data_IF_688950219678
#
_entry.id   IF_688950219678
#
_cell.length_a   1.000
_cell.length_b   1.000
_cell.length_c   1.000
_cell.angle_alpha   90.00
_cell.angle_beta   90.00
_cell.angle_gamma   90.00
#
_symmetry.space_group_name_H-M   'P 1'
#
loop_
_entity.id
_entity.type
_entity.pdbx_description
1 polymer ?
#
# COMPACT_ATOMS: atom_id res chain seq x y z
N UNK A 1 -15.18 -26.60 -46.63
CA UNK A 1 -15.46 -26.07 -47.49
C UNK A 1 -16.31 -25.18 -47.24
N UNK A 2 -16.80 -23.92 -46.65
CA UNK A 2 -17.44 -23.46 -47.25
C UNK A 2 -18.41 -22.79 -48.28
N UNK A 3 -19.47 -23.49 -48.77
CA UNK A 3 -19.96 -22.81 -50.03
C UNK A 3 -21.15 -21.72 -50.11
N UNK A 4 -20.60 -20.97 -50.75
CA UNK A 4 -21.74 -19.41 -50.34
C UNK A 4 -22.28 -19.05 -51.89
N UNK A 5 -23.58 -19.51 -52.03
CA UNK A 5 -24.09 -19.58 -52.87
C UNK A 5 -25.42 -18.38 -52.97
N UNK A 6 -25.63 -17.46 -53.62
CA UNK A 6 -26.66 -16.58 -53.52
C UNK A 6 -27.65 -16.37 -55.10
N UNK A 7 -28.45 -17.35 -54.81
CA UNK A 7 -30.02 -17.42 -55.54
C UNK A 7 -31.00 -16.16 -56.00
N UNK A 8 -30.86 -15.34 -56.86
CA UNK A 8 -32.01 -14.28 -56.96
C UNK A 8 -32.63 -15.10 -57.55
N UNK A 9 -34.13 -15.91 -57.25
CA UNK A 9 -34.86 -15.82 -58.27
C UNK A 9 -36.20 -14.39 -58.09
N UNK A 10 -36.60 -14.35 -59.21
CA UNK A 10 -37.78 -13.45 -59.72
C UNK A 10 -37.28 -12.14 -59.65
N UNK A 11 -37.56 -11.33 -60.74
CA UNK A 11 -37.43 -9.94 -60.54
C UNK A 11 -38.75 -8.98 -60.54
N UNK A 12 -39.60 -9.97 -59.52
CA UNK A 12 -41.12 -9.50 -59.31
C UNK A 12 -41.24 -9.62 -58.04
N UNK A 13 -40.72 -10.02 -57.02
CA UNK A 13 -40.78 -10.27 -55.79
C UNK A 13 -39.92 -10.02 -54.93
N UNK A 14 -40.19 -8.86 -54.14
CA UNK A 14 -38.60 -8.75 -53.63
C UNK A 14 -37.96 -8.52 -52.30
N UNK A 15 -37.79 -10.13 -52.28
CA UNK A 15 -37.29 -10.81 -50.95
C UNK A 15 -36.25 -11.84 -51.79
N UNK A 16 -34.69 -10.83 -50.65
CA UNK A 16 -33.51 -11.36 -50.68
C UNK A 16 -33.39 -12.55 -49.78
N UNK A 17 -33.24 -14.00 -49.90
CA UNK A 17 -33.24 -15.05 -49.09
C UNK A 17 -31.52 -15.02 -49.29
N UNK A 18 -30.65 -15.53 -48.16
CA UNK A 18 -29.43 -15.96 -47.86
C UNK A 18 -29.54 -17.35 -47.17
N UNK A 19 -28.93 -18.02 -47.89
CA UNK A 19 -28.87 -19.49 -47.12
C UNK A 19 -27.71 -20.19 -47.22
N UNK A 20 -26.98 -20.48 -45.87
CA UNK A 20 -25.81 -20.70 -45.09
C UNK A 20 -25.48 -22.19 -44.83
N UNK A 21 -25.01 -23.45 -45.53
CA UNK A 21 -25.12 -24.58 -45.35
C UNK A 21 -23.65 -24.42 -44.78
N UNK A 22 -23.76 -25.44 -43.57
CA UNK A 22 -21.79 -25.93 -42.68
C UNK A 22 -22.54 -27.55 -42.43
N UNK A 23 -21.94 -28.15 -43.67
CA UNK A 23 -21.75 -29.36 -43.59
C UNK A 23 -21.24 -30.17 -42.26
N UNK A 24 -20.61 -29.35 -41.21
CA UNK A 24 -19.97 -30.34 -39.92
C UNK A 24 -21.04 -30.07 -38.86
N UNK A 25 -22.15 -29.51 -38.70
CA UNK A 25 -23.04 -29.54 -37.72
C UNK A 25 -24.51 -30.03 -37.96
N UNK A 26 -24.95 -30.48 -39.09
CA UNK A 26 -26.14 -30.73 -39.65
C UNK A 26 -27.32 -29.92 -39.21
N UNK A 27 -26.67 -28.71 -39.01
CA UNK A 27 -27.81 -27.64 -38.78
C UNK A 27 -28.45 -26.58 -40.06
N UNK A 28 -29.40 -26.87 -40.49
CA UNK A 28 -29.63 -25.72 -41.80
C UNK A 28 -30.78 -24.62 -41.09
N UNK A 29 -29.96 -23.27 -41.15
CA UNK A 29 -30.50 -22.22 -40.84
C UNK A 29 -30.74 -21.18 -41.89
N UNK A 30 -32.11 -20.92 -42.09
CA UNK A 30 -32.47 -19.92 -43.40
C UNK A 30 -33.13 -18.82 -42.36
N UNK A 31 -32.44 -17.84 -42.54
CA UNK A 31 -33.04 -16.42 -42.32
C UNK A 31 -33.61 -15.65 -43.46
N UNK A 32 -34.84 -15.61 -43.14
CA UNK A 32 -35.57 -14.26 -44.64
C UNK A 32 -35.21 -13.02 -43.92
N UNK A 33 -34.72 -11.69 -44.26
CA UNK A 33 -34.52 -10.52 -43.70
C UNK A 33 -35.56 -9.87 -44.30
N UNK A 34 -36.37 -9.28 -43.82
CA UNK A 34 -37.88 -8.42 -44.79
C UNK A 34 -36.70 -6.47 -44.63
N UNK A 35 -36.88 -6.39 -45.26
CA UNK A 35 -36.21 -5.08 -45.39
C UNK A 35 -37.75 -4.00 -45.71
N UNK A 36 -37.78 -3.00 -44.54
CA UNK A 36 -39.37 -2.32 -44.32
C UNK A 36 -38.81 -1.42 -45.07
N UNK A 37 -39.60 -0.31 -45.58
CA UNK A 37 -39.71 0.77 -46.53
C UNK A 37 -39.62 1.63 -45.79
N UNK A 38 -39.14 2.55 -46.55
CA UNK A 38 -38.22 4.11 -45.93
C UNK A 38 -37.96 3.85 -44.69
N UNK A 39 -36.14 4.34 -44.75
CA UNK A 39 -34.88 4.58 -44.19
C UNK A 39 -34.60 5.84 -44.83
N UNK A 40 -35.57 7.01 -45.82
CA UNK A 40 -35.27 8.22 -46.47
C UNK A 40 -36.17 9.23 -46.46
N UNK A 41 -36.62 10.33 -45.54
CA UNK A 41 -37.24 11.01 -45.28
C UNK A 41 -37.49 11.87 -47.22
N UNK A 42 -37.79 11.84 -47.97
CA UNK A 42 -37.99 12.52 -48.82
C UNK A 42 -37.63 14.29 -48.40
N UNK A 43 -36.82 14.98 -48.38
CA UNK A 43 -37.02 16.36 -48.06
C UNK A 43 -38.02 17.29 -49.05
N UNK A 44 -38.50 17.88 -48.83
CA UNK A 44 -39.57 18.48 -50.12
C UNK A 44 -38.98 19.56 -50.36
N UNK A 45 -38.82 19.67 -51.59
CA UNK A 45 -38.42 21.32 -52.40
C UNK A 45 -38.89 22.64 -50.92
N UNK A 46 -40.15 22.79 -50.39
CA UNK A 46 -40.00 23.41 -49.67
C UNK A 46 -39.26 23.47 -48.26
N UNK A 47 -39.32 22.42 -47.31
CA UNK A 47 -37.84 22.24 -46.33
C UNK A 47 -36.68 22.82 -46.68
N UNK A 48 -36.23 22.57 -48.37
CA UNK A 48 -35.03 23.21 -48.99
C UNK A 48 -35.19 24.39 -49.17
N UNK A 49 -36.22 25.29 -49.46
CA UNK A 49 -36.09 26.60 -49.49
C UNK A 49 -36.27 26.89 -48.68
N UNK A 50 -37.02 26.89 -47.07
CA UNK A 50 -36.85 27.58 -46.37
C UNK A 50 -35.70 27.05 -45.26
N UNK A 51 -34.98 26.41 -45.78
CA UNK A 51 -33.65 25.93 -44.91
C UNK A 51 -32.93 27.21 -45.18
N UNK A 52 -33.06 27.55 -46.92
CA UNK A 52 -32.03 28.55 -47.41
C UNK A 52 -32.46 29.79 -47.30
N UNK A 53 -34.12 29.97 -46.46
CA UNK A 53 -33.91 31.80 -46.35
C UNK A 53 -33.77 31.75 -45.13
N UNK A 54 -33.66 30.91 -44.15
CA UNK A 54 -33.43 30.77 -42.53
C UNK A 54 -31.60 30.59 -42.60
N UNK A 55 -30.58 30.75 -43.61
CA UNK A 55 -29.58 30.74 -43.38
C UNK A 55 -28.85 32.02 -44.08
N UNK A 56 -29.59 32.85 -45.00
CA UNK A 56 -29.44 34.02 -45.36
C UNK A 56 -29.62 35.19 -44.77
N UNK A 57 -30.48 35.35 -43.79
CA UNK A 57 -30.85 36.35 -42.66
C UNK A 57 -29.55 37.20 -41.94
N UNK A 58 -29.41 37.86 -41.71
CA UNK A 58 -28.34 38.77 -40.93
C UNK A 58 -28.11 38.17 -39.82
N UNK A 59 -29.45 37.97 -39.18
CA UNK A 59 -29.36 37.15 -37.68
C UNK A 59 -28.96 35.40 -37.85
N UNK A 60 -28.31 34.99 -38.36
CA UNK A 60 -28.39 33.61 -38.57
C UNK A 60 -26.57 33.52 -38.79
N UNK A 61 -25.99 34.58 -39.15
CA UNK A 61 -24.59 34.63 -38.78
C UNK A 61 -24.35 34.85 -37.66
N UNK A 62 -25.01 36.09 -36.67
CA UNK A 62 -25.04 36.62 -35.62
C UNK A 62 -25.24 35.49 -34.41
N UNK A 63 -25.87 34.48 -34.74
CA UNK A 63 -26.13 33.42 -33.87
C UNK A 63 -25.32 32.20 -33.68
N UNK A 64 -25.00 32.10 -35.01
CA UNK A 64 -23.19 31.42 -34.94
C UNK A 64 -22.54 31.98 -34.15
N UNK A 65 -22.38 33.43 -34.56
CA UNK A 65 -21.12 33.41 -33.80
C UNK A 65 -21.19 34.19 -32.04
N UNK A 66 -22.65 34.22 -31.72
CA UNK A 66 -23.15 34.13 -30.19
C UNK A 66 -23.00 32.71 -29.83
N UNK A 67 -23.51 31.68 -30.51
CA UNK A 67 -23.22 30.35 -30.15
C UNK A 67 -21.95 29.96 -29.75
N UNK A 68 -20.91 30.01 -30.65
CA UNK A 68 -19.15 29.77 -31.15
C UNK A 68 -18.73 30.67 -29.44
N UNK A 69 -19.09 31.73 -29.27
CA UNK A 69 -18.70 32.44 -27.92
C UNK A 69 -19.63 32.02 -26.77
N UNK A 70 -20.50 31.35 -26.77
CA UNK A 70 -20.75 30.63 -25.49
C UNK A 70 -20.55 29.13 -25.41
N UNK A 71 -19.93 28.66 -26.82
CA UNK A 71 -19.12 27.32 -26.08
C UNK A 71 -18.15 27.81 -25.82
N UNK A 72 -17.31 28.77 -26.04
CA UNK A 72 -15.81 28.80 -25.55
C UNK A 72 -15.74 28.99 -24.34
N UNK A 73 -16.84 30.26 -23.58
CA UNK A 73 -17.45 30.40 -22.21
C UNK A 73 -17.39 29.50 -21.24
N UNK A 74 -18.51 28.58 -21.81
CA UNK A 74 -18.60 27.16 -21.50
C UNK A 74 -17.57 26.10 -20.54
N UNK A 75 -16.48 25.80 -21.96
CA UNK A 75 -15.04 24.99 -21.98
C UNK A 75 -14.20 25.60 -21.16
N UNK A 76 -13.98 27.00 -21.03
CA UNK A 76 -13.65 27.50 -19.65
C UNK A 76 -14.42 27.40 -18.57
N UNK A 77 -15.56 27.39 -18.41
CA UNK A 77 -16.08 27.72 -17.02
C UNK A 77 -15.48 26.15 -16.39
N UNK A 78 -15.94 25.02 -17.28
CA UNK A 78 -15.88 23.97 -17.66
C UNK A 78 -14.66 23.21 -17.07
N UNK A 79 -13.54 23.95 -17.25
CA UNK A 79 -12.07 23.82 -17.45
C UNK A 79 -11.88 24.37 -16.07
N UNK A 80 -12.59 25.29 -15.68
CA UNK A 80 -11.89 26.49 -14.28
C UNK A 80 -12.61 25.30 -12.96
N UNK A 81 -13.94 24.94 -13.31
CA UNK A 81 -14.76 23.90 -12.18
C UNK A 81 -13.61 23.05 -12.09
N UNK A 82 -12.90 22.10 -13.59
CA UNK A 82 -12.38 20.98 -13.04
C UNK A 82 -11.18 21.51 -12.26
N UNK A 83 -10.32 22.54 -13.01
CA UNK A 83 -9.30 22.86 -11.68
C UNK A 83 -9.29 23.05 -11.07
N UNK A 84 -10.38 23.73 -9.61
CA UNK A 84 -10.77 24.03 -8.73
C UNK A 84 -10.82 22.61 -7.84
N UNK A 85 -11.87 21.91 -8.96
CA UNK A 85 -12.11 20.40 -8.17
C UNK A 85 -10.83 19.51 -7.61
N UNK A 86 -10.00 19.62 -8.90
CA UNK A 86 -8.41 18.85 -8.55
C UNK A 86 -8.24 19.58 -7.57
N UNK A 87 -7.69 20.96 -7.56
CA UNK A 87 -6.67 21.79 -6.13
C UNK A 87 -7.61 21.21 -5.13
N UNK A 88 -9.15 20.89 -4.95
CA UNK A 88 -9.49 21.20 -3.54
C UNK A 88 -9.43 18.88 -3.34
N UNK A 89 -9.34 18.53 -4.39
CA UNK A 89 -9.13 16.98 -3.75
C UNK A 89 -7.75 16.81 -3.45
N UNK A 90 -6.84 17.15 -3.96
CA UNK A 90 -5.53 17.62 -3.43
C UNK A 90 -5.24 17.76 -2.12
N UNK A 91 -5.67 18.86 -1.24
CA UNK A 91 -5.81 19.77 -0.34
C UNK A 91 -6.91 18.92 0.74
N UNK A 92 -7.85 18.07 0.07
CA UNK A 92 -8.93 17.75 0.68
C UNK A 92 -8.01 16.19 1.35
N UNK A 93 -6.62 15.37 0.29
CA UNK A 93 -6.15 14.53 0.51
C UNK A 93 -4.93 15.01 1.44
N UNK A 94 -4.29 15.65 1.21
CA UNK A 94 -3.22 16.71 2.52
C UNK A 94 -3.90 17.17 3.66
N UNK A 95 -4.86 17.33 3.98
CA UNK A 95 -5.40 17.43 5.00
C UNK A 95 -5.72 16.58 6.08
N UNK A 96 -6.07 15.26 5.50
CA UNK A 96 -6.35 13.54 5.92
C UNK A 96 -5.43 13.18 6.66
N UNK A 97 -4.23 13.44 5.50
CA UNK A 97 -2.83 12.78 5.80
C UNK A 97 -2.26 13.68 7.09
N UNK A 98 -2.40 14.78 7.01
CA UNK A 98 -1.76 15.81 7.89
C UNK A 98 -2.81 15.41 9.64
N UNK A 99 -4.15 14.86 9.38
CA UNK A 99 -5.28 14.77 10.66
C UNK A 99 -4.65 13.32 10.95
N UNK A 100 -4.62 12.32 10.32
CA UNK A 100 -3.48 11.21 10.47
C UNK A 100 -2.74 10.74 11.37
N UNK A 101 -1.50 11.92 10.66
CA UNK A 101 -0.64 11.98 11.38
C UNK A 101 -0.64 12.78 12.55
N UNK A 102 -1.40 13.38 12.82
CA UNK A 102 -1.50 13.85 14.13
C UNK A 102 -2.73 13.39 14.82
N UNK A 103 -3.33 12.44 14.68
CA UNK A 103 -4.21 11.26 16.01
C UNK A 103 -3.33 9.99 15.90
N UNK A 104 -2.30 9.75 15.14
CA UNK A 104 -1.12 9.00 15.46
C UNK A 104 -0.43 9.58 16.73
N UNK A 105 0.34 10.75 16.59
CA UNK A 105 1.10 11.60 16.98
C UNK A 105 0.47 11.58 18.47
N UNK A 106 -0.75 11.98 18.73
CA UNK A 106 -1.65 11.68 19.64
C UNK A 106 -1.87 10.50 20.24
N UNK A 107 -2.05 9.57 19.69
CA UNK A 107 -2.26 8.19 20.69
C UNK A 107 -0.76 8.05 21.31
N UNK A 108 0.35 8.15 20.19
CA UNK A 108 1.53 8.05 20.88
C UNK A 108 1.93 8.81 22.03
N UNK A 109 1.73 10.06 21.53
CA UNK A 109 1.88 10.52 23.15
C UNK A 109 1.07 10.51 24.34
N UNK A 110 -0.30 9.69 24.15
CA UNK A 110 -1.04 9.51 25.53
C UNK A 110 -0.54 7.96 26.11
N UNK A 111 -0.38 7.06 24.83
CA UNK A 111 0.74 5.74 25.27
C UNK A 111 1.98 5.75 26.32
N UNK A 112 2.61 6.73 25.39
CA UNK A 112 4.38 7.46 26.07
C UNK A 112 3.91 7.72 27.48
N UNK A 113 2.54 8.87 27.91
CA UNK A 113 1.94 9.77 28.97
C UNK A 113 1.84 8.32 29.76
N UNK A 114 0.78 7.69 29.34
CA UNK A 114 0.76 6.29 30.44
C UNK A 114 1.75 5.47 30.96
N UNK A 115 2.59 4.91 29.80
CA UNK A 115 3.74 4.50 30.22
C UNK A 115 4.61 5.24 31.62
N UNK A 116 5.27 6.49 31.19
CA UNK A 116 5.39 7.11 32.39
C UNK A 116 4.92 7.54 33.68
N UNK A 117 3.58 7.22 33.74
CA UNK A 117 2.58 7.70 34.77
C UNK A 117 2.41 6.44 35.30
N UNK A 118 2.38 5.22 35.15
CA UNK A 118 2.41 3.83 35.38
C UNK A 118 3.40 2.49 35.47
N UNK A 119 4.09 2.85 34.94
CA UNK A 119 5.95 2.28 34.67
C UNK A 119 6.94 3.14 34.83
N UNK A 120 7.68 2.54 35.96
CA UNK A 120 8.83 3.15 36.29
C UNK A 120 9.96 2.93 35.69
N UNK A 121 10.65 4.13 35.31
CA UNK A 121 11.74 4.38 33.78
C UNK A 121 12.68 4.13 35.00
N UNK A 122 13.11 3.05 33.60
CA UNK A 122 14.84 1.80 34.46
C UNK A 122 15.66 2.41 33.83
N UNK A 123 16.69 2.68 34.90
CA UNK A 123 18.15 3.57 34.38
C UNK A 123 18.85 2.60 34.38
N UNK A 124 19.07 1.95 32.58
CA UNK A 124 19.38 0.95 31.98
C UNK A 124 20.89 1.01 31.63
N UNK A 125 22.15 0.84 32.50
CA UNK A 125 23.26 0.83 32.89
C UNK A 125 23.69 -0.54 31.95
N UNK A 126 24.93 -0.62 31.26
CA UNK A 126 25.73 -2.07 30.35
C UNK A 126 26.35 -2.32 31.35
N UNK A 127 26.50 -3.70 31.97
CA UNK A 127 27.35 -4.30 32.68
C UNK A 127 28.80 -5.10 31.88
N UNK A 128 29.55 -4.18 31.74
CA UNK A 128 30.94 -4.79 31.17
C UNK A 128 31.14 -6.37 31.76
N UNK A 129 31.07 -6.37 33.05
CA UNK A 129 31.78 -8.28 32.99
C UNK A 129 30.82 -9.13 32.59
N UNK A 130 29.40 -9.08 32.40
CA UNK A 130 28.80 -9.54 31.22
C UNK A 130 29.03 -10.09 29.69
N UNK A 131 29.36 -8.48 29.67
CA UNK A 131 29.56 -8.59 27.76
C UNK A 131 30.07 -9.73 27.40
N UNK A 132 29.77 -9.66 26.19
CA UNK A 132 30.16 -11.17 25.31
C UNK A 132 31.55 -10.29 24.87
N UNK A 133 32.61 -10.67 24.46
CA UNK A 133 33.95 -10.19 23.75
C UNK A 133 33.89 -9.26 22.75
N UNK A 134 33.05 -9.89 21.90
CA UNK A 134 32.78 -8.95 20.57
C UNK A 134 31.67 -7.82 20.66
N UNK A 135 31.47 -7.07 21.85
CA UNK A 135 30.47 -5.96 22.26
C UNK A 135 31.24 -5.33 22.70
N UNK A 136 31.53 -4.01 22.45
CA UNK A 136 32.04 -2.44 22.28
C UNK A 136 31.01 -1.85 23.52
N UNK A 137 31.54 -1.40 24.14
CA UNK A 137 30.16 -0.83 24.88
C UNK A 137 30.96 0.60 24.57
N UNK A 138 30.01 1.61 24.48
CA UNK A 138 30.44 2.89 25.57
C UNK A 138 30.88 3.53 26.68
N UNK A 139 31.51 4.36 26.67
CA UNK A 139 32.31 5.00 27.78
C UNK A 139 31.00 5.20 29.15
N UNK A 140 29.84 5.99 28.55
CA UNK A 140 28.65 6.15 29.55
C UNK A 140 28.34 4.55 29.81
N UNK A 141 28.47 3.42 29.03
CA UNK A 141 27.46 2.34 29.13
C UNK A 141 26.11 2.32 28.95
N UNK A 142 25.79 3.38 28.03
CA UNK A 142 24.34 3.11 27.66
C UNK A 142 24.43 2.59 25.98
N UNK A 143 25.37 2.43 25.31
CA UNK A 143 25.37 1.97 23.41
C UNK A 143 26.74 0.79 23.49
N UNK A 144 25.88 -0.05 22.61
CA UNK A 144 26.58 -1.27 22.38
C UNK A 144 26.90 -1.48 21.16
N UNK A 145 27.81 -1.48 20.02
CA UNK A 145 27.96 -2.49 19.07
C UNK A 145 28.90 -3.64 19.20
N UNK A 146 28.67 -4.27 18.00
CA UNK A 146 29.80 -5.48 17.76
C UNK A 146 31.16 -4.86 16.70
N UNK A 147 31.63 -5.65 17.59
CA UNK A 147 32.90 -4.69 17.01
C UNK A 147 33.72 -5.97 15.69
N UNK A 148 35.14 -5.56 15.22
CA UNK A 148 35.39 -6.15 14.13
C UNK A 148 36.36 -7.96 14.47
N UNK A 149 36.58 -7.71 15.94
CA UNK A 149 37.81 -8.59 16.85
C UNK A 149 36.33 -8.71 17.42
N UNK A 150 37.44 -10.02 18.91
CA UNK A 150 37.19 -10.15 20.13
C UNK A 150 38.03 -9.80 21.02
N UNK A 151 37.78 -9.10 21.95
CA UNK A 151 38.48 -8.46 23.02
C UNK A 151 39.38 -9.28 23.75
N UNK A 152 40.21 -9.13 24.24
CA UNK A 152 41.05 -9.73 25.54
C UNK A 152 40.64 -9.53 27.14
N UNK A 153 39.63 -10.08 27.44
CA UNK A 153 38.47 -9.82 28.08
C UNK A 153 38.73 -11.13 29.16
N UNK A 154 38.58 -11.01 30.43
CA UNK A 154 38.67 -12.34 31.45
C UNK A 154 37.27 -13.35 30.97
N UNK A 155 37.51 -14.37 31.22
CA UNK A 155 36.50 -15.31 30.82
C UNK A 155 35.68 -15.22 32.24
N UNK A 156 35.32 -14.57 33.00
CA UNK A 156 34.41 -15.28 34.55
C UNK A 156 33.49 -15.56 33.81
N UNK A 157 32.39 -15.95 35.43
CA UNK A 157 31.19 -16.77 35.34
C UNK A 157 29.94 -15.83 34.50
N UNK A 158 29.98 -14.72 34.73
CA UNK A 158 29.39 -13.63 34.69
C UNK A 158 28.96 -13.36 33.10
N UNK A 159 30.19 -13.40 32.02
CA UNK A 159 30.03 -13.57 30.72
C UNK A 159 29.00 -14.10 29.71
N UNK A 160 28.63 -13.75 28.82
CA UNK A 160 28.78 -14.26 27.80
C UNK A 160 29.45 -15.04 26.87
N UNK A 161 29.48 -16.29 26.27
CA UNK A 161 30.97 -16.63 25.91
C UNK A 161 30.74 -17.00 23.98
N UNK A 162 28.95 -17.65 24.16
CA UNK A 162 28.66 -17.70 22.74
C UNK A 162 27.64 -16.91 21.91
N UNK A 163 26.55 -16.28 22.78
CA UNK A 163 25.98 -15.31 22.05
C UNK A 163 26.24 -14.20 22.14
N UNK A 164 26.40 -13.15 21.31
CA UNK A 164 26.99 -11.55 21.88
C UNK A 164 25.68 -11.01 22.54
N UNK A 165 25.77 -11.36 23.89
CA UNK A 165 24.53 -10.79 24.65
C UNK A 165 25.61 -10.05 25.78
N UNK A 166 24.88 -8.89 26.16
CA UNK A 166 25.78 -8.29 26.66
C UNK A 166 23.97 -7.74 28.30
N UNK A 167 24.64 -7.52 29.39
CA UNK A 167 22.96 -7.37 30.30
C UNK A 167 23.29 -5.62 30.95
N UNK A 168 21.65 -5.49 31.20
CA UNK A 168 21.86 -4.44 32.35
C UNK A 168 22.73 -4.76 33.66
N UNK A 169 22.97 -3.48 34.49
CA UNK A 169 23.82 -3.87 35.91
C UNK A 169 22.72 -4.24 37.02
N UNK A 170 21.40 -3.49 36.97
CA UNK A 170 20.69 -4.13 37.79
C UNK A 170 19.48 -4.96 37.39
N UNK A 171 19.15 -5.62 38.48
CA UNK A 171 18.25 -6.64 38.15
C UNK A 171 16.76 -6.09 38.80
N UNK A 172 15.57 -6.79 38.14
CA UNK A 172 14.36 -6.31 38.70
C UNK A 172 13.81 -7.67 39.17
N UNK A 173 13.03 -7.77 40.91
CA UNK A 173 12.78 -9.13 41.24
C UNK A 173 11.16 -8.91 41.81
N UNK A 174 10.55 -7.10 41.60
CA UNK A 174 9.24 -6.77 41.29
C UNK A 174 9.20 -5.57 41.12
N UNK A 175 7.76 -5.17 40.48
CA UNK A 175 7.32 -3.89 40.72
C UNK A 175 7.42 -4.02 38.70
N UNK A 176 6.99 -2.74 38.19
CA UNK A 176 6.30 -2.65 36.95
C UNK A 176 7.64 -1.95 36.59
N UNK A 177 8.54 -2.25 35.12
CA UNK A 177 9.42 -1.36 34.65
C UNK A 177 9.30 -1.50 33.54
N UNK A 178 9.84 -0.18 32.67
CA UNK A 178 10.25 -0.17 31.12
C UNK A 178 11.52 0.84 31.19
N UNK A 179 12.17 0.54 30.11
CA UNK A 179 13.34 0.93 29.27
C UNK A 179 12.94 1.18 27.88
N UNK A 180 13.70 2.38 27.61
CA UNK A 180 13.30 2.60 25.51
C UNK A 180 14.86 1.87 24.79
N UNK A 181 14.89 1.22 23.99
CA UNK A 181 16.52 1.52 23.18
C UNK A 181 16.07 1.96 22.18
N UNK A 182 16.88 2.60 21.37
CA UNK A 182 17.77 3.35 19.90
C UNK A 182 18.01 2.34 19.58
N UNK A 183 17.43 2.21 18.23
CA UNK A 183 18.12 1.52 17.35
C UNK A 183 18.45 1.97 16.23
N UNK A 184 19.53 2.24 15.48
CA UNK A 184 19.78 2.34 14.07
C UNK A 184 20.79 1.62 13.51
N UNK A 185 20.30 1.78 12.44
CA UNK A 185 21.42 1.36 11.04
C UNK A 185 21.63 -0.24 11.51
N UNK A 186 21.31 -1.18 11.82
CA UNK A 186 21.29 -2.27 12.23
C UNK A 186 20.58 -3.61 11.19
N UNK A 187 21.02 -4.32 10.95
CA UNK A 187 20.44 -5.46 9.84
C UNK A 187 20.19 -6.82 10.63
N UNK A 188 20.34 -6.47 12.02
CA UNK A 188 20.32 -7.57 13.27
C UNK A 188 20.13 -7.44 14.55
N UNK A 189 19.24 -7.06 15.20
CA UNK A 189 19.38 -7.13 16.99
C UNK A 189 18.53 -7.62 17.93
N UNK A 190 18.85 -7.50 19.00
CA UNK A 190 17.76 -8.85 19.83
C UNK A 190 17.83 -7.83 21.30
N UNK A 191 16.68 -7.75 21.52
CA UNK A 191 16.35 -7.17 22.69
C UNK A 191 15.56 -7.76 24.09
N UNK A 192 15.76 -7.73 25.43
CA UNK A 192 14.62 -8.20 25.82
C UNK A 192 15.30 -8.56 27.49
N UNK A 193 14.59 -9.49 28.25
CA UNK A 193 14.64 -9.76 29.43
C UNK A 193 15.02 -11.15 29.46
N UNK A 194 16.09 -11.45 30.66
CA UNK A 194 16.55 -13.09 30.38
C UNK A 194 16.38 -12.93 33.06
N UNK A 195 16.35 -14.65 32.84
CA UNK A 195 16.28 -15.03 34.36
C UNK A 195 17.84 -14.51 34.69
N UNK A 196 18.25 -14.57 36.01
CA UNK A 196 19.66 -13.84 36.79
C UNK A 196 20.21 -15.36 35.99
N UNK A 197 19.82 -16.35 36.46
CA UNK A 197 19.99 -17.92 37.07
C UNK A 197 20.10 -18.36 35.17
N UNK A 198 20.25 -17.76 34.19
CA UNK A 198 20.76 -18.43 33.15
C UNK A 198 21.89 -19.05 32.28
N UNK A 199 21.91 -19.79 31.62
CA UNK A 199 23.25 -20.50 31.48
C UNK A 199 24.05 -19.52 30.41
N UNK A 200 25.24 -19.12 31.04
CA UNK A 200 25.84 -17.80 30.10
C UNK A 200 26.77 -18.10 29.09
N UNK A 201 27.36 -19.89 29.38
CA UNK A 201 28.65 -20.66 28.24
C UNK A 201 28.11 -21.74 27.68
N UNK A 202 28.47 -21.62 26.65
CA UNK A 202 28.30 -22.62 25.60
C UNK A 202 27.12 -22.06 24.67
N UNK A 203 26.40 -23.12 23.62
CA UNK A 203 25.88 -22.58 22.52
C UNK A 203 23.59 -22.91 23.72
N UNK A 204 23.39 -21.37 23.93
CA UNK A 204 21.95 -21.59 24.66
C UNK A 204 20.94 -20.74 23.61
N UNK A 205 20.07 -21.43 23.02
CA UNK A 205 19.20 -20.81 22.61
C UNK A 205 18.23 -19.94 23.94
N UNK A 206 17.94 -18.52 23.01
CA UNK A 206 17.31 -17.47 23.50
C UNK A 206 15.61 -17.75 23.71
N UNK A 207 15.18 -18.94 23.69
CA UNK A 207 13.98 -18.79 23.92
C UNK A 207 13.66 -18.76 25.82
N UNK A 208 11.96 -19.18 25.93
CA UNK A 208 11.34 -19.01 27.28
C UNK A 208 12.27 -19.76 28.09
N UNK A 209 11.97 -21.39 27.87
CA UNK A 209 12.68 -22.22 27.93
C UNK A 209 13.50 -22.69 28.74
N UNK A 210 14.61 -21.63 28.45
CA UNK A 210 15.66 -21.41 29.02
C UNK A 210 15.63 -19.69 29.55
N UNK A 211 15.13 -19.65 30.19
CA UNK A 211 15.06 -18.52 30.62
C UNK A 211 14.92 -16.76 29.86
N UNK A 212 15.26 -16.68 28.88
CA UNK A 212 14.92 -15.43 28.13
C UNK A 212 14.01 -15.27 27.16
N UNK A 213 13.45 -13.95 27.05
CA UNK A 213 12.29 -13.22 26.52
C UNK A 213 12.53 -11.99 25.69
N UNK A 214 12.84 -12.26 24.65
CA UNK A 214 13.70 -11.59 23.67
C UNK A 214 12.80 -11.25 22.20
N UNK A 215 12.91 -9.89 21.97
CA UNK A 215 12.38 -9.58 20.68
C UNK A 215 13.51 -9.59 19.47
N UNK A 216 13.77 -10.03 18.42
CA UNK A 216 14.63 -10.08 17.62
C UNK A 216 14.25 -9.12 16.28
N UNK A 217 14.92 -8.69 15.90
CA UNK A 217 15.06 -7.98 14.37
C UNK A 217 15.78 -8.51 13.80
N UNK A 218 15.69 -9.52 12.45
CA UNK A 218 16.62 -10.23 11.07
C UNK A 218 16.08 -9.74 9.86
N UNK A 219 17.27 -8.83 9.49
CA UNK A 219 16.94 -8.30 8.26
C UNK A 219 15.91 -7.11 8.04
N UNK A 220 14.62 -7.42 7.74
CA UNK A 220 13.35 -6.61 8.16
C UNK A 220 12.23 -7.65 8.09
N UNK A 221 12.05 -8.46 9.02
CA UNK A 221 11.45 -9.28 10.15
C UNK A 221 11.49 -9.29 11.17
N UNK A 222 10.50 -9.61 12.50
CA UNK A 222 10.29 -9.10 13.27
C UNK A 222 9.83 -10.67 14.21
N UNK A 223 10.57 -10.39 14.98
CA UNK A 223 10.22 -12.14 15.91
C UNK A 223 10.39 -12.07 17.57
N UNK A 224 9.82 -13.09 17.90
CA UNK A 224 9.28 -13.46 19.04
C UNK A 224 10.32 -14.55 19.19
N UNK A 225 11.78 -14.32 20.21
CA UNK A 225 12.11 -15.94 19.96
C UNK A 225 11.30 -16.83 21.09
N UNK A 226 10.67 -17.94 20.35
CA UNK A 226 10.19 -18.67 21.34
C UNK A 226 10.10 -20.29 20.90
N UNK A 227 9.47 -21.17 21.57
CA UNK A 227 9.43 -22.44 20.59
C UNK A 227 7.91 -22.70 20.49
N UNK A 228 7.14 -22.86 19.24
CA UNK A 228 8.15 -22.63 18.26
C UNK A 228 7.93 -20.72 18.07
N UNK A 229 8.71 -20.24 16.67
CA UNK A 229 9.51 -19.23 16.51
C UNK A 229 8.28 -18.71 16.19
N UNK A 230 7.93 -17.05 16.04
CA UNK A 230 6.97 -16.76 16.25
C UNK A 230 7.79 -15.53 15.27
N UNK A 231 6.86 -15.27 14.02
CA UNK A 231 7.23 -14.08 13.03
C UNK A 231 6.32 -13.17 13.67
N UNK A 232 5.99 -11.86 13.79
CA UNK A 232 5.78 -10.09 13.68
C UNK A 232 5.28 -9.65 12.89
N UNK A 233 3.96 -9.37 12.36
CA UNK A 233 3.60 -9.02 11.42
C UNK A 233 3.64 -7.20 11.67
N UNK A 234 4.67 -6.33 11.74
CA UNK A 234 4.69 -5.38 11.87
C UNK A 234 5.68 -4.90 10.43
N UNK A 235 4.81 -3.57 10.59
CA UNK A 235 4.86 -2.74 8.95
C UNK A 235 6.12 -1.40 9.65
N UNK A 236 7.23 -1.46 8.98
CA UNK A 236 7.61 -0.10 9.85
C UNK A 236 6.91 0.97 8.73
N UNK A 237 6.34 1.84 9.58
CA UNK A 237 6.13 3.03 9.43
C UNK A 237 6.89 4.32 8.55
#
# INVERSE_FOLDING_TARGET
>A
MVTTAVIIRDKYVRNVSCSVNNTLLGQEKETVIFIPESFMPSASPWMVALAVILTASPWMVSMTVILAVFIIFMAVSICCIKKLQREKKILSGEKKVEQEEKEIAQQLQEELRWRRTFLHAADVVLDPDTAHPELFLSEDRRSVRRGPYRQRVPDNPERFDSQPCVLGWESFASGKHYWEVEVENVMVWTVGVCRHSVERKGEVLLIPQNGFWTLEMFGNQYRALSSPERILPLKES
#
